data_IF_421035951632
#
_entry.id   IF_421035951632
#
_cell.length_a   1.000
_cell.length_b   1.000
_cell.length_c   1.000
_cell.angle_alpha   90.00
_cell.angle_beta   90.00
_cell.angle_gamma   90.00
#
_symmetry.space_group_name_H-M   'P 1'
#
loop_
_entity.id
_entity.type
_entity.pdbx_description
1 polymer ?
#
# COMPACT_ATOMS: atom_id res chain seq x y z
N UNK A 1 -1.79 -6.65 -4.97
CA UNK A 1 -3.19 -6.93 -5.09
C UNK A 1 -3.52 -5.03 -4.40
N UNK A 2 -3.96 -4.65 -5.40
CA UNK A 2 -4.44 -3.19 -4.63
C UNK A 2 -5.78 -3.32 -3.78
N UNK A 3 -6.23 -2.50 -2.65
CA UNK A 3 -7.14 -2.51 -1.95
C UNK A 3 -6.99 -1.16 -1.39
N UNK A 4 -9.00 -0.76 -1.55
CA UNK A 4 -8.84 0.68 -0.84
C UNK A 4 -9.50 0.69 0.03
N UNK A 5 -8.56 1.20 1.16
CA UNK A 5 -9.38 0.92 2.48
C UNK A 5 -9.89 2.59 2.84
N UNK A 6 -11.12 2.46 2.99
CA UNK A 6 -11.90 3.43 3.09
C UNK A 6 -12.42 3.55 4.74
N UNK A 7 -11.88 4.28 5.49
CA UNK A 7 -12.37 4.37 6.93
C UNK A 7 -11.66 3.16 8.61
N UNK A 8 -10.85 2.36 8.35
CA UNK A 8 -10.10 1.37 8.87
C UNK A 8 -8.56 0.76 9.22
N UNK A 9 -7.74 2.62 8.50
CA UNK A 9 -6.39 2.08 9.11
C UNK A 9 -6.05 1.46 9.87
N UNK A 10 -6.23 1.51 11.17
CA UNK A 10 -5.75 0.59 12.34
C UNK A 10 -5.68 -0.47 12.28
N UNK A 11 -7.15 -1.49 11.56
CA UNK A 11 -7.37 -2.93 11.39
C UNK A 11 -6.65 -3.47 10.01
N UNK A 12 -6.73 -2.46 9.15
CA UNK A 12 -5.55 -2.57 7.99
C UNK A 12 -4.08 -2.89 8.00
N UNK A 13 -3.76 -2.10 8.95
CA UNK A 13 -2.21 -1.93 9.35
C UNK A 13 -1.83 -3.04 10.44
N UNK A 14 -3.01 -3.74 11.14
CA UNK A 14 -2.62 -4.39 12.69
C UNK A 14 -2.89 -5.85 12.23
N UNK A 15 -4.15 -5.88 11.20
CA UNK A 15 -4.56 -7.92 10.85
C UNK A 15 -4.45 -8.05 9.46
N UNK A 16 -4.73 -6.97 8.68
CA UNK A 16 -4.42 -7.17 6.81
C UNK A 16 -2.90 -7.25 6.92
N UNK A 17 -2.18 -5.99 6.78
CA UNK A 17 -1.18 -6.60 6.41
C UNK A 17 -0.51 -7.72 6.68
N UNK A 18 -0.64 -7.95 8.24
CA UNK A 18 0.77 -8.96 8.40
C UNK A 18 -0.22 -10.60 7.84
N UNK A 19 -1.29 -10.45 7.54
CA UNK A 19 -1.76 -12.02 7.08
C UNK A 19 -1.38 -11.61 5.00
N UNK A 20 -1.38 -10.69 4.51
CA UNK A 20 -0.70 -10.58 3.08
C UNK A 20 0.51 -10.81 3.17
N UNK A 21 1.60 -10.53 4.13
CA UNK A 21 2.71 -10.61 4.50
C UNK A 21 2.43 -12.11 4.07
N UNK A 22 2.08 -12.64 5.23
CA UNK A 22 2.43 -14.06 5.37
C UNK A 22 1.76 -15.01 4.15
N UNK A 23 0.70 -14.59 3.50
CA UNK A 23 0.45 -14.75 1.80
C UNK A 23 1.28 -14.48 0.65
N UNK A 24 2.55 -13.86 1.36
CA UNK A 24 3.76 -13.69 0.02
C UNK A 24 2.79 -12.74 -0.79
N UNK A 25 2.11 -11.35 -0.59
CA UNK A 25 1.60 -10.90 -1.62
C UNK A 25 2.83 -9.52 -1.74
N UNK A 26 3.35 -9.61 -3.10
CA UNK A 26 4.44 -8.70 -3.08
C UNK A 26 4.49 -7.21 -2.95
N UNK A 27 3.02 -6.83 -2.60
CA UNK A 27 2.77 -5.46 -2.94
C UNK A 27 1.30 -5.10 -2.13
N UNK A 28 1.24 -4.10 -1.01
CA UNK A 28 -0.10 -4.06 -0.45
C UNK A 28 -0.02 -2.76 -0.41
N UNK A 29 -1.24 -1.84 -0.82
CA UNK A 29 -1.28 -0.15 -0.60
C UNK A 29 -2.17 -0.04 0.35
N UNK A 30 -2.11 0.93 1.63
CA UNK A 30 -3.33 1.39 2.42
C UNK A 30 -3.50 2.73 1.33
N UNK A 31 -4.36 3.23 1.45
CA UNK A 31 -5.02 4.33 0.58
C UNK A 31 -5.47 5.24 2.35
N UNK A 32 -5.23 6.02 2.75
CA UNK A 32 -5.49 6.87 3.42
C UNK A 32 -6.30 8.23 3.37
N UNK A 33 -7.68 8.71 2.47
CA UNK A 33 -8.41 9.22 1.84
C UNK A 33 -8.33 10.45 2.83
N UNK A 34 -8.66 10.51 4.02
CA UNK A 34 -8.85 12.00 5.08
C UNK A 34 -7.31 12.47 5.19
N UNK A 35 -6.19 11.84 5.01
CA UNK A 35 -4.88 12.52 4.65
C UNK A 35 -4.17 12.91 3.40
N UNK A 36 -4.77 11.89 2.35
CA UNK A 36 -4.72 12.34 1.14
C UNK A 36 -2.94 11.33 0.50
N UNK A 37 -2.68 10.36 1.62
CA UNK A 37 -1.28 9.92 1.97
C UNK A 37 -1.88 7.99 1.33
N UNK A 38 -1.09 7.70 0.26
CA UNK A 38 -1.03 6.35 0.11
C UNK A 38 0.44 5.52 0.67
N UNK A 39 0.25 4.31 1.92
CA UNK A 39 1.00 3.70 1.99
C UNK A 39 1.62 2.33 1.42
N UNK A 40 2.46 2.19 0.71
CA UNK A 40 3.18 0.96 -0.39
C UNK A 40 3.86 0.21 0.44
N UNK A 41 3.37 -1.21 0.79
CA UNK A 41 4.07 -1.84 1.75
C UNK A 41 4.58 -2.99 0.93
N UNK A 42 5.80 -3.35 0.46
CA UNK A 42 6.60 -3.93 -0.45
C UNK A 42 7.66 -5.44 0.24
N UNK A 43 8.29 -5.94 -0.08
CA UNK A 43 9.16 -7.06 0.06
C UNK A 43 8.57 -7.78 1.57
N UNK A 44 7.86 -9.03 1.40
CA UNK A 44 7.04 -9.38 2.68
C UNK A 44 7.97 -10.29 3.32
N UNK A 45 8.32 -10.25 4.48
CA UNK A 45 8.85 -11.21 5.21
C UNK A 45 8.39 -11.64 6.69
N UNK A 46 7.87 -12.97 6.52
CA UNK A 46 6.73 -13.53 7.20
C UNK A 46 5.71 -12.95 7.44
N UNK A 47 5.03 -12.39 8.56
CA UNK A 47 3.93 -11.71 8.77
C UNK A 47 4.28 -10.14 9.01
N UNK A 48 5.53 -9.37 8.08
CA UNK A 48 5.57 -8.11 7.99
C UNK A 48 5.97 -7.89 6.66
N UNK A 49 5.57 -6.26 6.41
CA UNK A 49 6.77 -6.15 5.42
C UNK A 49 7.86 -5.66 5.59
N UNK A 50 9.08 -5.41 4.64
CA UNK A 50 10.25 -5.06 5.03
C UNK A 50 10.54 -3.59 4.42
N UNK A 51 9.67 -3.16 3.68
CA UNK A 51 9.33 -2.00 3.05
C UNK A 51 8.11 -1.40 3.11
N UNK A 52 7.75 -0.14 3.80
CA UNK A 52 6.99 0.48 3.97
C UNK A 52 7.19 2.17 3.59
N UNK A 53 6.60 2.74 2.57
CA UNK A 53 6.77 3.70 1.86
C UNK A 53 5.83 4.85 1.69
N UNK A 54 5.27 6.09 1.99
CA UNK A 54 4.40 7.00 2.04
C UNK A 54 4.06 7.51 0.88
N UNK A 55 3.49 8.02 -0.07
CA UNK A 55 3.25 8.75 -1.20
C UNK A 55 2.14 9.48 -0.67
N UNK A 56 2.34 11.17 -1.21
CA UNK A 56 0.97 12.25 -1.04
C UNK A 56 0.70 12.36 -2.64
N UNK A 57 -0.07 13.95 -2.47
CA UNK A 57 -0.43 14.25 -3.23
C UNK A 57 0.74 14.74 -3.96
N UNK A 58 0.44 14.76 -5.52
CA UNK A 58 2.01 15.21 -6.52
C UNK A 58 3.17 13.95 -6.71
N UNK A 59 2.90 12.91 -5.86
CA UNK A 59 3.73 11.42 -5.84
C UNK A 59 3.01 10.76 -6.94
N UNK A 60 3.81 10.29 -7.50
CA UNK A 60 3.35 8.75 -8.53
C UNK A 60 4.31 7.02 -7.81
N UNK A 61 3.30 6.59 -7.78
CA UNK A 61 3.45 5.02 -7.35
C UNK A 61 3.63 4.18 -8.70
N UNK A 62 4.76 3.99 -8.84
CA UNK A 62 4.93 2.16 -9.86
C UNK A 62 5.13 1.24 -9.22
N UNK A 63 4.03 -0.14 -10.08
CA UNK A 63 3.81 -1.08 -9.75
C UNK A 63 5.26 -2.11 -9.49
N UNK A 64 5.57 -2.54 -8.86
CA UNK A 64 6.79 -3.28 -8.42
C UNK A 64 6.75 -4.43 -9.49
N UNK A 65 5.50 -5.03 -9.80
CA UNK A 65 6.14 -5.77 -11.07
C UNK A 65 5.73 -5.17 -12.39
N UNK A 66 5.55 -3.87 -12.37
CA UNK A 66 5.13 -3.56 -13.83
C UNK A 66 6.10 -2.28 -13.74
N UNK A 67 6.79 -2.18 -13.38
CA UNK A 67 7.52 -0.41 -13.73
C UNK A 67 7.01 0.49 -14.65
N UNK A 68 6.88 0.11 -15.33
CA UNK A 68 6.36 0.79 -16.70
C UNK A 68 4.96 1.32 -16.60
N UNK A 69 4.20 0.75 -15.35
CA UNK A 69 2.87 0.88 -15.16
C UNK A 69 3.03 2.09 -13.72
N UNK A 70 2.67 3.28 -13.84
CA UNK A 70 2.66 4.51 -12.61
C UNK A 70 0.97 4.78 -12.52
N UNK A 71 1.04 5.23 -10.95
CA UNK A 71 -0.44 5.79 -11.20
C UNK A 71 -0.16 7.38 -10.27
N UNK A 72 -0.82 8.07 -10.42
CA UNK A 72 -0.77 9.53 -9.74
C UNK A 72 -1.34 9.34 -8.20
N UNK A 73 -0.79 9.91 -7.22
CA UNK A 73 -1.47 9.46 -5.87
C UNK A 73 -3.15 10.23 -5.84
N UNK A 74 -3.22 11.46 -7.02
CA UNK A 74 -4.13 12.30 -6.99
C UNK A 74 -5.29 11.61 -7.80
N UNK A 75 -4.93 10.57 -8.16
CA UNK A 75 -5.81 9.96 -9.00
C UNK A 75 -6.77 8.93 -8.55
N UNK A 76 -6.22 8.65 -7.20
CA UNK A 76 -6.83 7.69 -6.14
C UNK A 76 -7.40 8.05 -4.89
N UNK A 77 -8.11 9.87 -5.45
CA UNK A 77 -8.73 10.44 -4.42
C UNK A 77 -9.73 11.24 -4.80
#
# INVERSE_FOLDING_TARGET
>A
MVEVAHTSQRKDRVLKAPLYAECNVPEYWLVDVPSRVVEVYTAPAGSSYASVVRRGAGDRIALVDFPDVSIAVDELF
#
